data_IF_231114808526
#
_entry.id   IF_231114808526
#
_cell.length_a   1.000
_cell.length_b   1.000
_cell.length_c   1.000
_cell.angle_alpha   90.00
_cell.angle_beta   90.00
_cell.angle_gamma   90.00
#
_symmetry.space_group_name_H-M   'P 1'
#
loop_
_entity.id
_entity.type
_entity.pdbx_description
1 polymer ?
#
# COMPACT_ATOMS: atom_id res chain seq x y z
N UNK A 1 50.55 -3.74 -2.35
CA UNK A 1 50.01 -5.42 -2.74
C UNK A 1 49.87 -6.02 -4.11
N UNK A 2 50.32 -6.46 -4.92
CA UNK A 2 50.16 -6.73 -6.29
C UNK A 2 49.21 -7.76 -6.29
N UNK A 3 47.78 -7.39 -7.23
CA UNK A 3 46.81 -7.97 -7.42
C UNK A 3 47.42 -9.44 -7.75
N UNK A 4 46.92 -10.71 -7.28
CA UNK A 4 47.12 -12.55 -7.75
C UNK A 4 45.68 -12.74 -8.25
N UNK A 5 45.89 -13.38 -9.57
CA UNK A 5 45.05 -14.10 -10.21
C UNK A 5 45.57 -15.82 -10.15
N UNK A 6 44.77 -16.50 -9.32
CA UNK A 6 44.95 -17.99 -9.25
C UNK A 6 44.60 -19.07 -10.03
N UNK A 7 45.17 -19.93 -10.26
CA UNK A 7 44.72 -20.87 -11.50
C UNK A 7 43.69 -20.91 -11.64
N UNK A 8 42.17 -20.59 -9.85
CA UNK A 8 40.99 -21.26 -10.13
C UNK A 8 39.94 -20.83 -10.84
N UNK A 9 40.91 -19.01 -11.17
CA UNK A 9 40.30 -17.95 -11.49
C UNK A 9 39.61 -16.90 -10.10
N UNK A 10 40.42 -17.56 -9.05
CA UNK A 10 40.23 -16.23 -7.94
C UNK A 10 40.63 -15.29 -8.32
N UNK A 11 40.28 -13.99 -8.04
CA UNK A 11 41.42 -12.19 -7.55
C UNK A 11 41.15 -12.28 -5.95
N UNK A 12 42.97 -12.16 -5.81
CA UNK A 12 42.70 -11.65 -4.18
C UNK A 12 43.89 -9.94 -4.43
N UNK A 13 43.49 -9.81 -3.34
CA UNK A 13 44.30 -8.11 -3.32
C UNK A 13 43.48 -6.93 -4.09
N UNK A 14 42.16 -7.30 -4.83
CA UNK A 14 41.36 -6.16 -4.88
C UNK A 14 40.82 -5.45 -3.73
N UNK A 15 40.97 -3.86 -2.93
CA UNK A 15 40.73 -3.73 -2.09
C UNK A 15 39.37 -2.59 -2.51
N UNK A 16 38.40 -2.36 -1.42
CA UNK A 16 37.50 -1.34 -2.06
C UNK A 16 37.43 0.00 -3.03
N UNK A 17 37.10 -0.53 -4.06
CA UNK A 17 38.00 0.78 -5.17
C UNK A 17 39.17 0.31 -6.18
N UNK A 18 39.29 -0.78 -5.83
CA UNK A 18 40.68 -1.35 -6.61
C UNK A 18 40.13 -1.61 -8.22
N UNK A 19 39.07 -1.77 -8.70
CA UNK A 19 38.66 -1.34 -10.04
C UNK A 19 38.43 0.00 -10.53
N UNK A 20 38.90 0.22 -11.67
CA UNK A 20 38.61 1.53 -12.51
C UNK A 20 37.24 1.71 -12.51
N UNK A 21 36.81 2.98 -12.56
CA UNK A 21 35.54 2.84 -12.77
C UNK A 21 35.10 2.67 -14.09
N UNK A 22 33.57 1.59 -14.47
CA UNK A 22 33.14 1.18 -15.87
C UNK A 22 33.80 -0.21 -15.65
N UNK A 23 34.73 -0.84 -14.78
CA UNK A 23 35.46 -2.10 -15.16
C UNK A 23 34.13 -2.98 -14.96
N UNK A 24 33.00 -2.68 -13.99
CA UNK A 24 31.72 -3.55 -13.71
C UNK A 24 31.10 -2.83 -14.81
N UNK A 25 30.43 -4.14 -15.53
CA UNK A 25 29.13 -2.82 -16.60
C UNK A 25 27.85 -4.40 -16.32
N UNK A 26 26.56 -3.77 -16.84
CA UNK A 26 25.47 -4.52 -16.70
C UNK A 26 25.73 -5.94 -17.61
N UNK A 27 26.19 -6.19 -18.59
CA UNK A 27 26.90 -7.32 -19.19
C UNK A 27 27.89 -7.97 -18.45
N UNK A 28 28.59 -7.80 -17.38
CA UNK A 28 29.85 -8.20 -16.66
C UNK A 28 28.92 -8.60 -15.68
N UNK A 29 27.51 -8.45 -15.23
CA UNK A 29 26.88 -8.96 -13.64
C UNK A 29 26.15 -9.89 -13.95
N UNK A 30 25.87 -11.22 -13.62
CA UNK A 30 25.20 -12.16 -13.92
C UNK A 30 23.42 -11.75 -13.41
N UNK A 31 22.72 -11.67 -13.93
CA UNK A 31 21.71 -12.12 -13.25
C UNK A 31 21.13 -12.37 -11.90
N UNK A 32 21.26 -11.46 -11.13
CA UNK A 32 20.50 -11.72 -9.58
C UNK A 32 22.15 -11.71 -8.70
N UNK A 33 22.87 -11.13 -9.57
CA UNK A 33 24.50 -10.88 -8.37
C UNK A 33 24.47 -9.86 -7.89
N UNK A 34 23.90 -8.56 -7.92
CA UNK A 34 23.46 -7.77 -7.27
C UNK A 34 21.71 -7.75 -6.53
N UNK A 35 22.13 -8.48 -5.38
CA UNK A 35 20.86 -8.69 -4.24
C UNK A 35 20.49 -7.32 -3.61
N UNK A 36 19.57 -7.31 -3.03
CA UNK A 36 19.00 -6.43 -2.36
C UNK A 36 20.25 -6.01 -1.42
N UNK A 37 20.38 -7.14 -0.82
CA UNK A 37 21.44 -6.79 0.57
C UNK A 37 22.72 -6.30 0.33
N UNK A 38 22.94 -6.33 -1.48
CA UNK A 38 24.25 -6.00 -1.35
C UNK A 38 24.45 -4.65 -1.98
N UNK A 39 23.32 -4.13 -2.08
CA UNK A 39 22.99 -2.56 -2.88
C UNK A 39 22.04 -2.12 -1.69
N UNK A 40 22.72 -0.89 -1.45
CA UNK A 40 22.54 0.41 -0.65
C UNK A 40 21.55 1.37 -1.37
N UNK A 41 20.06 1.11 -0.76
CA UNK A 41 18.83 1.95 -1.89
C UNK A 41 19.56 3.26 -1.60
N UNK A 42 19.76 4.76 -2.29
CA UNK A 42 18.92 5.76 -2.02
C UNK A 42 17.60 5.54 -1.31
N UNK A 43 17.76 6.71 -0.41
CA UNK A 43 16.63 7.52 0.08
C UNK A 43 15.63 7.60 -0.53
N UNK A 44 14.24 7.73 -0.33
CA UNK A 44 13.12 7.80 -1.49
C UNK A 44 12.93 6.82 -2.75
N UNK A 45 13.83 5.88 -2.53
CA UNK A 45 13.73 4.59 -3.67
C UNK A 45 13.20 3.39 -3.36
N UNK A 46 11.97 3.20 -4.18
CA UNK A 46 10.93 2.10 -4.33
C UNK A 46 11.49 0.69 -4.12
N UNK A 47 11.36 0.30 -3.07
CA UNK A 47 11.57 -0.87 -3.08
C UNK A 47 10.78 -2.25 -3.77
N UNK A 48 9.58 -2.36 -3.27
CA UNK A 48 8.54 -2.97 -3.56
C UNK A 48 7.34 -2.49 -3.83
N UNK A 49 6.76 -2.88 -4.35
CA UNK A 49 5.06 -2.85 -4.27
C UNK A 49 4.42 -3.70 -4.22
N UNK A 50 3.27 -3.68 -3.57
CA UNK A 50 1.99 -4.98 -3.55
C UNK A 50 0.49 -4.42 -3.47
N UNK A 51 -0.23 -5.06 -4.44
CA UNK A 51 -1.46 -4.40 -4.71
C UNK A 51 -2.61 -5.61 -4.77
N UNK A 52 -3.66 -5.06 -3.63
CA UNK A 52 -4.57 -6.04 -3.75
C UNK A 52 -6.04 -5.29 -3.86
N UNK A 53 -7.16 -6.17 -4.13
CA UNK A 53 -8.29 -5.28 -4.35
C UNK A 53 -9.81 -5.83 -3.78
N UNK A 54 -10.97 -5.54 -4.13
CA UNK A 54 -12.15 -5.73 -3.54
C UNK A 54 -13.28 -5.41 -4.76
N UNK A 55 -13.98 -6.30 -4.94
CA UNK A 55 -14.66 -6.38 -5.95
C UNK A 55 -16.30 -6.58 -6.33
N UNK A 56 -16.79 -6.24 -5.07
CA UNK A 56 -17.55 -6.78 -4.33
C UNK A 56 -18.42 -5.09 -3.76
N UNK A 57 -19.88 -5.53 -3.67
CA UNK A 57 -20.67 -4.50 -3.12
C UNK A 57 -20.28 -4.76 -1.59
N UNK A 58 -20.06 -3.42 -0.85
CA UNK A 58 -20.26 -3.55 1.08
C UNK A 58 -21.32 -2.85 0.98
N UNK A 59 -22.19 -3.10 2.09
CA UNK A 59 -23.21 -2.11 2.44
C UNK A 59 -22.52 -1.64 4.05
N UNK A 60 -23.10 -0.66 4.28
CA UNK A 60 -22.86 -0.20 5.47
C UNK A 60 -23.47 1.38 5.77
N UNK A 61 -24.06 0.38 7.26
CA UNK A 61 -25.13 0.71 8.14
C UNK A 61 -24.57 1.57 9.45
N UNK A 62 -25.17 2.55 9.79
CA UNK A 62 -24.72 2.66 11.32
C UNK A 62 -23.37 3.47 11.76
N UNK A 63 -23.34 4.05 12.43
CA UNK A 63 -22.53 4.87 13.23
C UNK A 63 -21.02 4.34 13.88
N UNK A 64 -21.25 3.50 13.64
CA UNK A 64 -20.21 2.40 14.60
C UNK A 64 -18.95 2.17 13.53
N UNK A 65 -17.94 2.22 13.87
CA UNK A 65 -16.67 1.96 12.90
C UNK A 65 -16.85 0.05 12.53
N UNK A 66 -16.40 -0.01 11.36
CA UNK A 66 -16.41 -1.50 10.14
C UNK A 66 -15.17 -1.41 9.85
N UNK A 67 -15.43 -2.99 9.21
CA UNK A 67 -14.08 -3.15 8.37
C UNK A 67 -14.51 -3.34 6.97
N UNK A 68 -13.78 -2.59 5.74
CA UNK A 68 -14.36 -3.01 4.35
C UNK A 68 -14.45 -4.39 4.27
N UNK A 69 -13.38 -4.81 4.82
CA UNK A 69 -12.87 -6.32 4.32
C UNK A 69 -11.65 -6.33 3.20
N UNK A 70 -11.50 -4.66 2.87
CA UNK A 70 -10.51 -4.58 1.96
C UNK A 70 -8.90 -4.81 2.76
N UNK A 71 -8.11 -5.84 2.74
CA UNK A 71 -7.15 -6.18 3.15
C UNK A 71 -5.68 -6.05 1.99
N UNK A 72 -4.53 -5.30 2.72
CA UNK A 72 -3.46 -5.40 1.97
C UNK A 72 -2.58 -5.74 2.74
N UNK A 73 -1.36 -7.15 2.89
CA UNK A 73 -0.02 -6.66 3.28
C UNK A 73 1.28 -7.25 2.83
N UNK A 74 2.00 -6.10 3.45
CA UNK A 74 3.33 -6.08 3.22
C UNK A 74 4.11 -6.10 4.53
N UNK A 75 5.40 -6.96 4.07
CA UNK A 75 6.70 -7.03 4.61
C UNK A 75 7.68 -5.78 4.53
N UNK A 76 8.06 -5.71 5.40
CA UNK A 76 9.25 -4.49 5.14
C UNK A 76 10.41 -5.19 4.95
N UNK A 77 11.39 -4.47 3.78
CA UNK A 77 12.05 -5.22 3.95
C UNK A 77 13.42 -4.94 5.11
N UNK A 78 13.25 -3.45 5.67
CA UNK A 78 13.92 -2.78 6.64
C UNK A 78 12.63 -2.45 7.91
N UNK A 79 13.43 -2.45 9.17
CA UNK A 79 12.12 -1.36 9.80
C UNK A 79 12.43 -0.19 9.38
N UNK A 80 11.93 0.95 9.90
CA UNK A 80 11.83 2.39 9.68
C UNK A 80 11.78 2.72 8.47
N UNK A 81 11.45 1.98 7.15
CA UNK A 81 11.25 2.50 5.74
C UNK A 81 9.73 2.47 5.44
N UNK A 82 9.49 3.80 4.97
CA UNK A 82 7.93 4.17 4.74
C UNK A 82 7.36 3.49 3.48
N UNK A 83 5.95 2.80 4.12
CA UNK A 83 4.83 2.98 3.25
C UNK A 83 3.78 3.89 3.12
N UNK A 84 3.66 4.10 1.77
CA UNK A 84 3.28 5.01 1.01
C UNK A 84 1.70 3.77 0.79
N UNK A 85 0.60 4.13 1.89
CA UNK A 85 -0.28 3.44 1.48
C UNK A 85 -1.84 4.37 0.59
N UNK A 86 -1.93 3.61 -0.57
CA UNK A 86 -2.54 4.56 -1.68
C UNK A 86 -4.03 3.72 -1.34
N UNK A 87 -5.18 3.89 -1.34
CA UNK A 87 -6.45 3.22 -1.42
C UNK A 87 -7.51 3.89 -2.36
N UNK A 88 -8.28 4.01 -3.74
CA UNK A 88 -8.81 4.43 -4.44
C UNK A 88 -10.26 3.19 -4.19
N UNK A 89 -11.79 3.89 -4.37
CA UNK A 89 -12.80 3.16 -4.67
C UNK A 89 -13.63 4.32 -4.77
N UNK A 90 -14.52 3.68 -4.85
CA UNK A 90 -16.12 4.27 -5.11
C UNK A 90 -17.07 4.02 -4.41
N UNK A 91 -17.89 4.75 -4.08
CA UNK A 91 -19.06 4.25 -3.15
C UNK A 91 -20.34 5.15 -3.90
N UNK A 92 -21.83 4.73 -3.65
CA UNK A 92 -22.95 5.17 -3.73
C UNK A 92 -24.11 5.41 -2.46
N UNK A 93 -24.75 6.18 -2.03
CA UNK A 93 -25.73 5.81 -1.65
C UNK A 93 -27.21 5.80 -1.43
N UNK A 94 -28.11 5.24 -1.15
CA UNK A 94 -29.62 5.30 -1.27
C UNK A 94 -30.13 6.20 -1.03
N UNK A 95 -29.44 7.14 -0.08
CA UNK A 95 -30.24 8.17 0.41
C UNK A 95 -30.12 9.79 0.29
N UNK A 96 -30.67 10.60 0.43
CA UNK A 96 -29.98 12.29 0.57
C UNK A 96 -29.04 12.63 2.09
N UNK A 97 -28.10 13.18 1.77
CA UNK A 97 -27.29 13.44 2.99
C UNK A 97 -26.45 12.69 3.51
N UNK A 98 -26.60 11.29 2.74
CA UNK A 98 -25.72 10.72 3.67
C UNK A 98 -23.80 10.76 3.34
N UNK A 99 -23.06 10.93 4.75
CA UNK A 99 -21.75 11.34 4.68
C UNK A 99 -21.29 10.20 4.69
N UNK A 100 -20.35 9.51 4.63
CA UNK A 100 -19.38 8.40 5.19
C UNK A 100 -18.03 9.07 5.70
N UNK A 101 -17.29 8.36 6.91
CA UNK A 101 -15.91 8.69 7.26
C UNK A 101 -15.17 7.05 6.84
N UNK A 102 -13.78 7.61 5.97
CA UNK A 102 -13.23 6.60 6.06
C UNK A 102 -12.00 6.73 7.54
N UNK A 103 -11.08 5.52 7.03
CA UNK A 103 -9.48 5.76 8.01
C UNK A 103 -9.20 4.63 7.65
N UNK A 104 -7.59 4.42 7.65
CA UNK A 104 -6.29 3.25 8.10
C UNK A 104 -6.59 2.78 9.10
N UNK A 105 -6.68 1.23 8.96
CA UNK A 105 -5.80 0.51 9.78
C UNK A 105 -4.61 -0.32 9.58
N UNK A 106 -3.98 -0.74 10.60
CA UNK A 106 -3.03 -1.14 10.24
C UNK A 106 -2.96 -1.99 11.34
N UNK A 107 -2.63 -3.82 11.49
CA UNK A 107 -2.35 -4.68 12.26
C UNK A 107 -0.59 -5.38 12.03
N UNK A 108 0.41 -5.46 13.08
CA UNK A 108 1.64 -5.54 12.82
C UNK A 108 1.93 -6.76 12.84
N UNK A 109 2.38 -7.75 12.26
CA UNK A 109 2.46 -9.38 12.78
C UNK A 109 1.54 -9.49 13.26
N UNK A 110 0.31 -9.84 13.28
CA UNK A 110 -1.11 -10.46 13.32
C UNK A 110 -1.54 -9.85 14.48
N UNK A 111 -1.22 -8.90 15.27
CA UNK A 111 -1.41 -7.99 16.62
C UNK A 111 -2.84 -7.10 15.79
N UNK A 112 -3.39 -6.54 16.82
CA UNK A 112 -4.46 -6.22 17.16
C UNK A 112 -4.39 -4.55 15.72
N UNK A 113 -5.31 -4.58 14.90
CA UNK A 113 -5.69 -3.43 14.47
C UNK A 113 -5.64 -1.57 14.67
N UNK A 114 -4.99 -0.78 14.74
CA UNK A 114 -4.47 0.61 14.70
C UNK A 114 -5.17 1.09 14.28
N UNK A 115 -6.07 2.61 14.43
CA UNK A 115 -6.16 3.36 13.54
C UNK A 115 -4.86 4.26 13.44
N UNK A 116 -4.43 4.67 12.16
CA UNK A 116 -3.73 5.45 11.40
C UNK A 116 -4.02 6.89 10.84
N UNK A 117 -3.90 7.67 10.92
CA UNK A 117 -4.00 8.78 10.17
C UNK A 117 -5.01 9.46 10.40
N UNK A 118 -5.34 10.63 9.86
CA UNK A 118 -7.10 11.06 10.09
C UNK A 118 -7.86 10.43 9.17
N UNK A 119 -9.04 10.62 9.83
CA UNK A 119 -10.41 10.32 9.19
C UNK A 119 -10.39 10.86 7.62
N UNK A 120 -11.03 10.21 6.89
CA UNK A 120 -11.00 10.92 5.41
C UNK A 120 -12.62 10.95 5.37
N UNK A 121 -12.85 12.31 4.53
CA UNK A 121 -14.56 12.18 3.94
C UNK A 121 -14.45 10.52 2.78
N UNK A 122 -15.35 9.75 2.83
CA UNK A 122 -15.77 8.54 1.66
C UNK A 122 -17.07 9.25 1.25
N UNK A 123 -17.21 9.76 0.04
CA UNK A 123 -18.54 10.00 -0.30
C UNK A 123 -18.64 11.59 -0.84
N UNK A 124 -19.56 12.07 -1.37
CA UNK A 124 -20.05 13.67 -1.65
C UNK A 124 -21.61 13.62 -1.03
N UNK A 125 -21.56 14.70 -0.69
CA UNK A 125 -23.31 15.13 -0.43
C UNK A 125 -24.18 15.05 -1.89
N UNK A 126 -24.64 13.95 -2.38
CA UNK A 126 -25.86 13.61 -2.93
C UNK A 126 -27.22 14.10 -3.37
N UNK A 127 -27.11 15.13 -4.10
CA UNK A 127 -28.73 15.65 -4.16
C UNK A 127 -29.54 14.46 -5.37
N UNK A 128 -30.45 13.96 -3.94
CA UNK A 128 -31.69 13.81 -4.38
C UNK A 128 -32.11 12.44 -5.28
N UNK A 129 -31.12 11.82 -6.81
CA UNK A 129 -31.24 10.94 -7.33
C UNK A 129 -30.46 9.48 -6.83
N UNK A 130 -30.99 8.37 -6.68
CA UNK A 130 -30.95 7.14 -6.09
C UNK A 130 -29.82 6.15 -7.04
N UNK A 131 -28.97 7.09 -7.32
CA UNK A 131 -28.23 6.80 -8.55
C UNK A 131 -26.81 7.18 -8.76
N UNK A 132 -26.20 8.31 -8.00
CA UNK A 132 -25.02 8.89 -7.41
C UNK A 132 -23.87 8.21 -7.21
N UNK A 133 -22.92 8.31 -7.59
CA UNK A 133 -21.48 7.70 -7.27
C UNK A 133 -20.79 8.66 -7.21
N UNK A 134 -19.86 8.30 -6.15
CA UNK A 134 -18.49 9.47 -5.92
C UNK A 134 -17.40 8.33 -6.02
N UNK A 135 -16.13 8.70 -6.54
CA UNK A 135 -14.91 7.97 -6.64
C UNK A 135 -14.23 8.95 -5.48
N UNK A 136 -13.28 7.89 -4.51
CA UNK A 136 -12.46 8.80 -3.48
C UNK A 136 -11.00 8.22 -3.54
N UNK A 137 -10.18 8.77 -3.16
CA UNK A 137 -8.61 8.17 -3.55
C UNK A 137 -8.50 9.10 -1.55
N UNK A 138 -7.38 8.45 -1.41
CA UNK A 138 -6.72 8.64 -0.23
C UNK A 138 -5.55 8.03 -0.23
N UNK A 139 -4.47 8.66 0.41
CA UNK A 139 -3.10 8.47 0.50
C UNK A 139 -2.52 8.80 2.14
N UNK A 140 -1.81 7.77 2.32
CA UNK A 140 -0.80 7.98 4.15
C UNK A 140 -0.02 7.33 3.64
N UNK A 141 1.28 8.18 4.01
CA UNK A 141 2.97 7.69 4.48
C UNK A 141 2.99 7.15 5.90
N UNK A 142 3.23 5.85 6.01
CA UNK A 142 3.21 5.04 7.45
C UNK A 142 4.94 4.91 7.15
N UNK A 143 5.08 4.94 8.71
CA UNK A 143 6.66 4.46 8.87
C UNK A 143 6.36 2.97 10.06
N UNK A 144 7.31 2.52 9.21
CA UNK A 144 7.19 0.88 9.86
C UNK A 144 7.73 0.65 11.10
N UNK A 145 7.54 0.13 12.12
CA UNK A 145 8.10 0.16 13.51
C UNK A 145 8.84 -1.18 13.48
N UNK A 146 8.70 -2.28 12.23
CA UNK A 146 9.10 -3.56 12.27
C UNK A 146 9.69 -4.01 10.93
N UNK A 147 10.30 -5.16 10.70
CA UNK A 147 10.70 -6.25 9.75
C UNK A 147 9.49 -7.34 9.64
N UNK A 148 8.02 -6.79 10.22
CA UNK A 148 7.00 -8.06 10.43
C UNK A 148 6.52 -7.63 9.51
N UNK A 149 5.31 -8.60 9.19
CA UNK A 149 4.29 -7.65 8.04
C UNK A 149 3.21 -7.02 8.60
N UNK A 150 2.50 -6.07 8.01
CA UNK A 150 2.29 -5.16 8.15
C UNK A 150 0.99 -5.25 7.51
N UNK A 151 -0.13 -5.80 8.01
CA UNK A 151 -1.58 -5.89 7.26
C UNK A 151 -2.13 -4.91 7.47
N UNK A 152 -2.48 -3.81 6.38
CA UNK A 152 -3.89 -2.75 5.89
C UNK A 152 -4.75 -2.71 5.61
N UNK A 153 -5.97 -2.25 5.94
CA UNK A 153 -7.12 -2.19 6.38
C UNK A 153 -7.98 -0.56 5.92
N UNK A 154 -8.96 -1.07 4.88
CA UNK A 154 -9.76 0.36 5.23
C UNK A 154 -11.15 0.09 6.35
N UNK A 155 -11.54 0.77 7.32
CA UNK A 155 -12.28 1.10 8.25
C UNK A 155 -13.11 2.14 7.41
N UNK A 156 -14.38 2.00 7.52
CA UNK A 156 -15.67 3.22 7.60
C UNK A 156 -16.92 3.41 8.33
N UNK A 157 -17.19 4.14 8.53
CA UNK A 157 -18.50 4.31 9.07
C UNK A 157 -19.48 5.94 8.07
N UNK A 158 -20.66 5.48 8.93
CA UNK A 158 -21.46 6.53 8.12
C UNK A 158 -21.95 7.72 9.22
N UNK A 159 -21.94 8.84 9.05
CA UNK A 159 -22.06 9.85 9.92
C UNK A 159 -23.86 9.95 10.38
N UNK A 160 -24.46 10.04 9.16
CA UNK A 160 -25.94 10.86 9.75
C UNK A 160 -26.59 9.40 9.75
N UNK A 161 -26.18 7.81 10.18
CA UNK A 161 -27.09 7.36 10.42
C UNK A 161 -27.82 6.38 9.02
N UNK A 162 -27.25 6.67 7.70
CA UNK A 162 -27.93 6.15 6.37
C UNK A 162 -27.08 4.84 6.05
N UNK A 163 -27.63 4.56 4.75
CA UNK A 163 -27.05 3.44 3.97
C UNK A 163 -26.24 3.79 3.16
N UNK A 164 -24.93 3.46 3.15
CA UNK A 164 -23.90 3.83 1.99
C UNK A 164 -23.31 2.57 1.18
N UNK A 165 -22.94 2.20 0.19
CA UNK A 165 -22.51 1.33 -0.66
C UNK A 165 -20.80 1.84 -0.79
N UNK A 166 -20.22 0.48 -0.70
CA UNK A 166 -18.74 0.81 -1.13
C UNK A 166 -18.70 -0.02 -2.16
N UNK A 167 -17.95 -0.06 -3.37
CA UNK A 167 -17.57 -0.54 -4.00
C UNK A 167 -18.33 -1.02 -5.57
N UNK A 168 -19.55 0.57 -5.51
CA UNK A 168 -20.15 0.57 -6.36
C UNK A 168 -21.42 1.31 -6.44
N UNK A 169 -22.39 1.07 -6.75
CA UNK A 169 -23.94 1.76 -6.60
C UNK A 169 -24.71 0.72 -5.63
N UNK A 170 -25.69 1.77 -4.66
CA UNK A 170 -26.48 1.33 -3.78
C UNK A 170 -27.06 0.16 -4.05
N UNK A 171 -27.80 0.06 -5.70
CA UNK A 171 -29.44 -0.59 -5.60
C UNK A 171 -28.97 -1.35 -7.17
N UNK A 172 -27.89 -1.30 -7.69
CA UNK A 172 -27.45 -2.56 -8.95
C UNK A 172 -26.42 -3.03 -8.77
N UNK A 173 -26.13 -4.15 -8.62
CA UNK A 173 -25.52 -5.08 -8.41
C UNK A 173 -24.60 -5.25 -10.05
N UNK A 174 -25.24 -4.64 -11.25
CA UNK A 174 -24.55 -4.76 -12.19
C UNK A 174 -23.02 -3.89 -12.21
N UNK A 175 -23.22 -2.45 -11.34
CA UNK A 175 -22.17 -1.71 -11.59
C UNK A 175 -21.51 -1.52 -10.57
N UNK A 176 -20.21 -2.84 -10.77
CA UNK A 176 -19.34 -2.83 -9.70
C UNK A 176 -18.27 -2.08 -9.78
N UNK A 177 -17.77 -1.38 -8.86
CA UNK A 177 -15.91 -0.92 -8.88
C UNK A 177 -15.31 -1.57 -8.18
N UNK A 178 -14.13 -1.90 -8.22
CA UNK A 178 -13.02 -2.52 -7.46
C UNK A 178 -12.58 -1.22 -6.53
N UNK A 179 -12.24 -1.39 -5.21
CA UNK A 179 -11.87 -0.92 -5.01
C UNK A 179 -10.62 -1.15 -3.98
N UNK A 180 -9.06 -0.68 -4.49
CA UNK A 180 -8.25 -1.03 -4.42
C UNK A 180 -6.90 -0.70 -3.33
N UNK A 181 -6.30 -1.32 -3.22
CA UNK A 181 -5.34 -0.59 -2.38
C UNK A 181 -3.84 -1.46 -2.73
N UNK A 182 -2.81 -0.46 -2.91
CA UNK A 182 -1.81 -0.25 -3.43
C UNK A 182 -0.74 0.37 -2.03
N UNK A 183 0.43 -0.64 -1.42
CA UNK A 183 1.27 -0.28 -0.83
C UNK A 183 2.80 -0.42 -1.41
N UNK A 184 3.43 1.43 -1.45
CA UNK A 184 5.30 1.00 -1.64
C UNK A 184 5.54 1.24 -0.43
N UNK A 185 6.56 0.15 -0.45
CA UNK A 185 8.04 0.69 0.08
C UNK A 185 8.76 1.55 -0.41
N UNK A 186 9.13 2.48 0.55
CA UNK A 186 10.45 3.31 0.71
C UNK A 186 11.60 3.65 1.04
N UNK A 187 12.46 3.88 0.77
CA UNK A 187 13.28 3.68 1.65
C UNK A 187 13.96 4.84 2.61
N UNK A 188 13.86 4.70 3.68
CA UNK A 188 13.87 6.10 4.46
C UNK A 188 15.19 6.53 4.64
#
# INVERSE_FOLDING_TARGET
MPIQINGNGTITGISSGGLPAGSVTSATLADGAASGTKLTMPAGSVVQVVQTYHDSLVSISGTSEQDFGLTCTITPKVSGNKILVSMTGCCGSSATDNFGRGFFKVSVGGGSDTNIGDHFFIGSRMSHQSKDTSVWTHDYLYTTSSASAHTFKLGYRVIDGGNMTIGGWANDSNWKHRTVCTLTEIVA
#
